data_IF_693645647986
#
_entry.id   IF_693645647986
#
_cell.length_a   1.000
_cell.length_b   1.000
_cell.length_c   1.000
_cell.angle_alpha   90.00
_cell.angle_beta   90.00
_cell.angle_gamma   90.00
#
_symmetry.space_group_name_H-M   'P 1'
#
loop_
_entity.id
_entity.type
_entity.pdbx_description
1 polymer ?
#
# COMPACT_ATOMS: atom_id res chain seq x y z
N UNK A 1 -18.24 -51.63 -70.87
CA UNK A 1 -18.96 -51.80 -72.28
C UNK A 1 -20.05 -52.14 -71.25
N UNK A 2 -21.41 -51.97 -71.21
CA UNK A 2 -21.94 -52.25 -70.88
C UNK A 2 -23.01 -52.88 -71.68
N UNK A 3 -22.77 -54.01 -72.25
CA UNK A 3 -23.42 -54.79 -73.38
C UNK A 3 -24.44 -56.13 -73.14
N UNK A 4 -25.76 -55.86 -72.67
CA UNK A 4 -26.82 -56.80 -72.76
C UNK A 4 -27.25 -57.59 -73.35
N UNK A 5 -26.96 -58.67 -73.64
CA UNK A 5 -27.69 -59.58 -74.93
C UNK A 5 -29.20 -60.40 -74.21
N UNK A 6 -29.67 -59.94 -75.26
CA UNK A 6 -31.21 -60.82 -74.83
C UNK A 6 -31.58 -61.31 -76.16
N UNK A 7 -31.85 -62.68 -75.29
CA UNK A 7 -32.11 -63.82 -76.38
C UNK A 7 -33.63 -64.20 -75.51
N UNK A 8 -35.09 -64.86 -76.86
CA UNK A 8 -35.60 -65.21 -76.51
C UNK A 8 -36.89 -64.64 -77.74
N UNK A 9 -38.24 -64.97 -77.97
CA UNK A 9 -39.42 -64.85 -78.10
C UNK A 9 -39.73 -63.77 -78.61
N UNK A 10 -40.37 -63.03 -79.84
CA UNK A 10 -40.51 -61.38 -80.27
C UNK A 10 -41.06 -61.01 -79.19
N UNK A 11 -42.08 -61.38 -78.21
CA UNK A 11 -42.84 -60.85 -77.16
C UNK A 11 -42.24 -60.62 -75.96
N UNK A 12 -41.40 -62.05 -75.17
CA UNK A 12 -40.30 -62.09 -74.38
C UNK A 12 -39.51 -60.66 -74.80
N UNK A 13 -38.66 -60.53 -75.72
CA UNK A 13 -37.81 -59.77 -75.79
C UNK A 13 -38.21 -57.97 -75.32
N UNK A 14 -39.38 -57.83 -76.05
CA UNK A 14 -40.34 -56.57 -76.03
C UNK A 14 -40.45 -56.23 -74.69
N UNK A 15 -41.48 -57.12 -73.81
CA UNK A 15 -41.21 -57.36 -72.26
C UNK A 15 -40.03 -57.41 -71.52
N UNK A 16 -38.74 -57.71 -71.91
CA UNK A 16 -37.77 -57.10 -71.53
C UNK A 16 -36.85 -55.71 -71.48
N UNK A 17 -36.94 -55.83 -72.90
CA UNK A 17 -36.63 -54.37 -73.24
C UNK A 17 -36.91 -53.18 -72.54
N UNK A 18 -38.68 -52.98 -72.48
CA UNK A 18 -39.53 -52.91 -71.16
C UNK A 18 -39.51 -52.51 -70.35
N UNK A 19 -38.62 -53.84 -69.88
CA UNK A 19 -38.57 -53.88 -68.16
C UNK A 19 -36.97 -53.20 -67.90
N UNK A 20 -36.27 -53.18 -68.94
CA UNK A 20 -34.64 -52.62 -68.57
C UNK A 20 -34.59 -51.30 -69.04
N UNK A 21 -35.86 -50.74 -69.50
CA UNK A 21 -36.08 -49.47 -69.58
C UNK A 21 -36.70 -48.89 -68.34
N UNK A 22 -37.39 -49.63 -67.67
CA UNK A 22 -37.63 -49.14 -66.38
C UNK A 22 -37.24 -49.14 -64.91
N UNK A 23 -35.60 -49.99 -65.37
CA UNK A 23 -34.90 -50.64 -64.46
C UNK A 23 -33.54 -49.70 -64.72
N UNK A 24 -32.79 -49.57 -65.80
CA UNK A 24 -32.05 -48.66 -66.18
C UNK A 24 -31.99 -46.99 -66.02
N UNK A 25 -32.50 -47.21 -64.70
CA UNK A 25 -32.74 -45.43 -64.02
C UNK A 25 -31.00 -45.17 -63.61
N UNK A 26 -30.35 -43.98 -64.10
CA UNK A 26 -29.44 -43.55 -63.64
C UNK A 26 -29.68 -43.59 -61.61
N UNK A 27 -28.60 -44.45 -61.63
CA UNK A 27 -29.13 -44.16 -60.04
C UNK A 27 -28.24 -43.03 -59.30
N UNK A 28 -27.59 -42.16 -59.61
CA UNK A 28 -27.22 -40.73 -59.25
C UNK A 28 -27.64 -39.79 -59.65
N UNK A 29 -28.71 -39.75 -60.81
CA UNK A 29 -29.79 -38.85 -61.29
C UNK A 29 -30.75 -38.67 -60.42
N UNK A 30 -30.82 -39.69 -59.45
CA UNK A 30 -32.01 -39.20 -58.48
C UNK A 30 -31.80 -38.80 -57.22
N UNK A 31 -30.44 -38.43 -56.98
CA UNK A 31 -29.56 -38.01 -55.89
C UNK A 31 -28.98 -36.55 -55.68
N UNK A 32 -29.90 -36.50 -54.38
CA UNK A 32 -28.74 -34.47 -53.99
C UNK A 32 -28.07 -34.73 -52.90
N UNK A 33 -26.63 -34.37 -53.56
CA UNK A 33 -25.42 -34.12 -52.65
C UNK A 33 -25.31 -32.74 -52.13
N UNK A 34 -24.88 -32.51 -51.49
CA UNK A 34 -24.25 -31.70 -50.22
C UNK A 34 -23.32 -31.44 -49.88
N UNK A 35 -22.23 -30.49 -49.75
CA UNK A 35 -21.06 -30.51 -49.38
C UNK A 35 -21.03 -29.52 -48.56
N UNK A 36 -20.63 -29.19 -46.83
CA UNK A 36 -21.26 -28.24 -46.08
C UNK A 36 -20.01 -28.68 -45.12
N UNK A 37 -18.80 -27.21 -44.94
CA UNK A 37 -18.24 -26.95 -44.64
C UNK A 37 -17.67 -26.96 -43.02
N UNK A 38 -17.53 -27.29 -42.31
CA UNK A 38 -17.53 -27.27 -40.38
C UNK A 38 -16.29 -26.22 -40.46
N UNK A 39 -16.53 -25.13 -39.46
CA UNK A 39 -15.85 -24.20 -38.79
C UNK A 39 -15.38 -24.81 -37.73
N UNK A 40 -16.10 -25.43 -36.43
CA UNK A 40 -15.32 -25.21 -35.21
C UNK A 40 -15.51 -26.91 -35.04
N UNK A 41 -16.14 -27.80 -35.68
CA UNK A 41 -16.06 -29.34 -35.55
C UNK A 41 -15.36 -30.17 -36.45
N UNK A 42 -14.67 -31.54 -36.28
CA UNK A 42 -14.53 -32.60 -36.98
C UNK A 42 -15.45 -32.99 -37.79
N UNK A 43 -15.19 -33.70 -39.01
CA UNK A 43 -16.70 -33.82 -39.67
C UNK A 43 -16.61 -36.00 -39.06
N UNK A 44 -15.52 -36.39 -38.69
CA UNK A 44 -16.13 -37.40 -38.08
C UNK A 44 -16.95 -37.30 -36.98
N UNK A 45 -17.12 -36.25 -35.98
CA UNK A 45 -17.76 -35.96 -34.47
C UNK A 45 -19.29 -35.41 -35.46
N UNK A 46 -19.12 -34.55 -36.09
CA UNK A 46 -20.29 -34.13 -36.45
C UNK A 46 -21.27 -35.33 -37.22
N UNK A 47 -20.39 -36.20 -38.17
CA UNK A 47 -21.55 -37.04 -38.54
C UNK A 47 -21.78 -38.15 -37.75
N UNK A 48 -21.09 -38.32 -36.83
CA UNK A 48 -21.71 -39.75 -35.52
C UNK A 48 -22.96 -38.71 -34.96
N UNK A 49 -22.96 -37.39 -34.54
CA UNK A 49 -23.64 -36.44 -34.04
C UNK A 49 -25.18 -36.88 -34.75
N UNK A 50 -24.83 -36.47 -36.36
CA UNK A 50 -25.71 -36.44 -37.43
C UNK A 50 -26.52 -38.20 -37.74
N UNK A 51 -25.70 -39.18 -37.49
CA UNK A 51 -26.29 -40.55 -37.62
C UNK A 51 -27.25 -40.58 -36.68
N UNK A 52 -27.06 -40.20 -35.16
CA UNK A 52 -27.59 -40.20 -34.13
C UNK A 52 -29.25 -40.17 -33.92
N UNK A 53 -28.96 -38.75 -34.57
CA UNK A 53 -30.23 -37.50 -34.93
C UNK A 53 -30.92 -37.99 -35.87
N UNK A 54 -30.59 -38.24 -37.10
CA UNK A 54 -31.65 -38.64 -38.49
C UNK A 54 -31.33 -40.15 -39.03
N UNK A 55 -30.84 -41.17 -37.90
CA UNK A 55 -31.24 -42.29 -38.18
C UNK A 55 -31.03 -43.27 -37.01
N UNK A 56 -31.59 -43.16 -36.13
CA UNK A 56 -31.67 -43.80 -34.67
C UNK A 56 -31.91 -45.06 -34.66
N UNK A 57 -32.52 -45.52 -36.23
CA UNK A 57 -33.07 -47.02 -36.16
C UNK A 57 -31.49 -47.58 -37.53
N UNK A 58 -30.61 -47.30 -38.16
CA UNK A 58 -29.87 -47.75 -39.07
C UNK A 58 -30.72 -47.62 -40.67
N UNK A 59 -31.87 -47.25 -40.63
CA UNK A 59 -32.15 -46.93 -42.26
C UNK A 59 -31.76 -45.39 -42.59
N UNK A 60 -30.90 -45.10 -43.16
CA UNK A 60 -29.87 -43.95 -43.19
C UNK A 60 -30.58 -43.21 -44.61
N UNK A 61 -31.61 -42.33 -44.76
CA UNK A 61 -32.22 -41.79 -45.49
C UNK A 61 -31.12 -40.53 -45.99
N UNK A 62 -30.15 -40.63 -44.89
CA UNK A 62 -29.11 -39.91 -45.15
C UNK A 62 -27.49 -40.73 -45.45
N UNK A 63 -26.76 -40.30 -46.32
CA UNK A 63 -25.46 -40.91 -46.19
C UNK A 63 -24.31 -39.85 -46.46
N UNK A 64 -23.77 -39.68 -45.30
CA UNK A 64 -22.56 -39.10 -44.24
C UNK A 64 -20.63 -39.57 -44.89
N UNK A 65 -20.17 -38.77 -45.99
CA UNK A 65 -18.78 -39.01 -45.70
C UNK A 65 -17.88 -38.03 -45.85
N UNK A 66 -16.71 -38.30 -44.36
CA UNK A 66 -16.09 -37.24 -44.64
C UNK A 66 -14.96 -36.67 -45.22
N UNK A 67 -15.00 -35.44 -45.90
CA UNK A 67 -14.19 -34.66 -46.26
C UNK A 67 -13.14 -33.95 -45.76
N UNK A 68 -12.02 -34.85 -44.90
CA UNK A 68 -10.80 -34.45 -43.70
C UNK A 68 -9.82 -33.39 -44.86
N UNK A 69 -9.72 -32.91 -45.83
CA UNK A 69 -9.00 -32.25 -45.90
C UNK A 69 -9.07 -30.97 -46.42
N UNK A 70 -10.77 -30.80 -46.52
CA UNK A 70 -11.69 -29.60 -46.65
C UNK A 70 -12.17 -29.38 -45.20
N UNK A 71 -12.15 -30.09 -44.24
CA UNK A 71 -13.01 -29.63 -43.00
C UNK A 71 -14.34 -29.85 -43.02
N UNK A 72 -14.93 -30.64 -44.04
CA UNK A 72 -16.08 -30.23 -44.71
C UNK A 72 -16.55 -32.35 -44.52
N UNK A 73 -18.16 -32.07 -44.85
CA UNK A 73 -18.75 -33.28 -45.19
C UNK A 73 -19.36 -33.34 -46.17
N UNK A 74 -19.94 -34.47 -47.11
CA UNK A 74 -20.66 -34.59 -47.59
C UNK A 74 -21.95 -35.42 -47.18
N UNK A 75 -23.20 -34.94 -47.46
CA UNK A 75 -24.48 -35.63 -47.43
C UNK A 75 -25.20 -35.83 -48.79
N UNK A 76 -25.83 -37.21 -48.59
CA UNK A 76 -26.14 -37.85 -50.12
C UNK A 76 -27.26 -38.27 -49.68
N UNK A 77 -28.48 -38.17 -50.09
CA UNK A 77 -29.84 -38.34 -49.71
C UNK A 77 -31.15 -38.32 -50.95
N UNK A 78 -31.37 -39.23 -51.51
CA UNK A 78 -33.14 -39.14 -52.62
C UNK A 78 -33.84 -38.13 -52.38
N UNK A 79 -33.79 -37.20 -51.06
CA UNK A 79 -34.74 -36.05 -50.93
C UNK A 79 -34.35 -34.93 -50.63
N UNK A 80 -34.18 -33.74 -51.38
CA UNK A 80 -33.90 -32.72 -51.55
C UNK A 80 -34.27 -32.04 -50.31
N UNK A 81 -35.24 -31.94 -49.57
CA UNK A 81 -35.89 -31.79 -48.19
C UNK A 81 -34.93 -31.84 -47.09
N UNK A 82 -34.38 -32.93 -47.23
CA UNK A 82 -33.27 -33.71 -45.91
C UNK A 82 -32.37 -32.81 -45.90
N UNK A 83 -31.72 -32.20 -46.89
CA UNK A 83 -30.29 -31.71 -47.28
C UNK A 83 -30.77 -30.03 -46.44
N UNK A 84 -31.92 -29.24 -46.65
CA UNK A 84 -31.93 -28.46 -45.81
C UNK A 84 -32.00 -28.91 -44.05
N UNK A 85 -32.67 -29.86 -43.97
CA UNK A 85 -32.77 -30.36 -43.10
C UNK A 85 -31.55 -30.71 -42.01
N UNK A 86 -30.38 -31.09 -42.78
CA UNK A 86 -29.25 -31.42 -42.50
C UNK A 86 -27.97 -30.02 -42.58
N UNK A 87 -28.48 -28.81 -43.48
CA UNK A 87 -27.66 -27.86 -43.25
C UNK A 87 -28.38 -27.20 -41.81
N UNK A 88 -29.72 -27.24 -41.13
CA UNK A 88 -29.94 -26.70 -40.03
C UNK A 88 -29.46 -27.22 -38.85
N UNK A 89 -29.26 -28.49 -38.84
CA UNK A 89 -28.56 -29.47 -37.98
C UNK A 89 -27.12 -28.59 -37.88
N UNK A 90 -26.47 -28.83 -39.12
CA UNK A 90 -25.12 -28.49 -38.94
C UNK A 90 -24.96 -27.19 -38.54
N UNK A 91 -25.39 -26.07 -38.60
CA UNK A 91 -25.76 -24.65 -38.03
C UNK A 91 -26.25 -24.62 -36.75
N UNK A 92 -26.76 -25.36 -36.17
CA UNK A 92 -26.93 -25.55 -34.66
C UNK A 92 -26.01 -26.39 -34.07
N UNK A 93 -25.32 -27.14 -34.37
CA UNK A 93 -24.49 -28.58 -33.87
C UNK A 93 -22.86 -27.85 -34.01
N UNK A 94 -22.80 -26.97 -35.07
CA UNK A 94 -21.06 -26.47 -35.30
C UNK A 94 -20.84 -25.47 -34.73
N UNK A 95 -21.50 -24.96 -33.30
CA UNK A 95 -20.72 -24.11 -32.76
C UNK A 95 -19.71 -24.48 -31.93
N UNK A 96 -19.53 -23.55 -31.69
CA UNK A 96 -18.06 -23.57 -30.96
C UNK A 96 -18.17 -24.76 -29.62
N UNK A 97 -18.17 -25.77 -29.74
CA UNK A 97 -17.17 -26.74 -28.48
C UNK A 97 -15.94 -26.13 -27.84
N UNK A 98 -15.48 -25.46 -28.20
CA UNK A 98 -14.62 -24.65 -27.27
C UNK A 98 -14.63 -24.69 -25.68
N UNK A 99 -15.43 -24.81 -25.54
CA UNK A 99 -15.93 -24.66 -23.78
C UNK A 99 -14.77 -25.19 -23.08
N UNK A 100 -14.31 -26.61 -23.96
CA UNK A 100 -13.16 -27.70 -23.49
C UNK A 100 -11.84 -27.31 -24.18
N UNK A 101 -11.59 -26.79 -24.66
CA UNK A 101 -10.26 -26.79 -25.41
C UNK A 101 -9.53 -25.98 -24.87
N UNK A 102 -8.21 -26.28 -24.44
CA UNK A 102 -7.25 -25.06 -23.63
C UNK A 102 -6.98 -24.34 -24.89
N UNK A 103 -6.71 -23.01 -24.43
CA UNK A 103 -5.89 -22.23 -25.25
C UNK A 103 -5.39 -21.02 -24.71
N UNK A 104 -4.31 -21.06 -24.83
CA UNK A 104 -3.98 -19.26 -24.27
C UNK A 104 -4.53 -18.03 -24.45
N UNK A 105 -5.19 -17.54 -23.04
CA UNK A 105 -5.85 -15.94 -22.62
C UNK A 105 -4.58 -15.02 -22.45
N UNK A 106 -5.02 -13.55 -22.68
CA UNK A 106 -3.75 -12.71 -22.09
C UNK A 106 -4.96 -11.84 -21.28
N UNK A 107 -4.33 -11.49 -20.39
CA UNK A 107 -5.31 -10.43 -19.51
C UNK A 107 -4.47 -9.52 -18.80
N UNK A 108 -4.94 -7.98 -19.46
CA UNK A 108 -4.04 -6.91 -19.16
C UNK A 108 -4.30 -6.65 -17.92
N UNK A 109 -3.35 -6.49 -16.59
CA UNK A 109 -3.65 -5.87 -15.79
C UNK A 109 -3.77 -4.63 -15.56
N UNK A 110 -4.88 -3.58 -14.65
CA UNK A 110 -5.46 -2.61 -14.93
C UNK A 110 -4.61 -2.04 -14.27
N UNK A 111 -4.69 -2.26 -12.57
CA UNK A 111 -4.27 -1.44 -11.15
C UNK A 111 -3.88 -2.34 -10.46
N UNK A 112 -3.26 -3.58 -10.18
CA UNK A 112 -2.30 -4.43 -9.56
C UNK A 112 -1.17 -4.12 -10.63
N UNK A 113 -0.30 -5.24 -9.72
CA UNK A 113 1.00 -5.89 -10.40
C UNK A 113 0.21 -7.32 -10.80
N UNK A 114 0.59 -7.64 -11.75
CA UNK A 114 0.57 -8.82 -12.58
C UNK A 114 1.05 -10.02 -11.65
N UNK A 115 2.48 -9.92 -10.79
CA UNK A 115 2.97 -10.83 -10.56
C UNK A 115 2.42 -11.47 -9.17
N UNK A 116 2.02 -10.43 -8.51
CA UNK A 116 1.05 -10.35 -7.27
C UNK A 116 0.00 -11.20 -7.62
N UNK A 117 -1.09 -10.92 -8.41
CA UNK A 117 -2.17 -11.42 -8.60
C UNK A 117 -1.84 -12.78 -9.10
N UNK A 118 -1.10 -12.91 -9.66
CA UNK A 118 -0.43 -14.68 -10.68
C UNK A 118 -0.32 -15.20 -9.19
N UNK A 119 0.29 -15.15 -7.70
CA UNK A 119 0.71 -15.97 -7.01
C UNK A 119 -0.64 -16.33 -6.31
N UNK A 120 -1.78 -15.11 -6.32
CA UNK A 120 -3.05 -15.20 -5.50
C UNK A 120 -3.37 -15.85 -6.48
N UNK A 121 -3.92 -16.08 -7.79
CA UNK A 121 -4.54 -17.11 -8.21
C UNK A 121 -4.25 -18.66 -8.17
N UNK A 122 -2.85 -18.80 -8.32
CA UNK A 122 -1.64 -19.89 -8.49
C UNK A 122 -2.55 -20.28 -6.83
N UNK A 123 -2.29 -19.99 -5.86
CA UNK A 123 -2.71 -20.34 -4.26
C UNK A 123 -4.68 -20.44 -4.63
N UNK A 124 -5.55 -19.84 -4.89
CA UNK A 124 -6.31 -20.55 -5.10
C UNK A 124 -7.05 -21.73 -5.91
N UNK A 125 -6.16 -21.76 -7.02
CA UNK A 125 -6.60 -22.78 -8.10
C UNK A 125 -5.94 -23.78 -7.55
N UNK A 126 -4.94 -23.85 -7.21
CA UNK A 126 -4.10 -24.66 -6.27
C UNK A 126 -4.31 -25.73 -4.92
N UNK A 127 -5.02 -24.78 -4.18
CA UNK A 127 -6.44 -25.46 -2.97
C UNK A 127 -7.21 -26.09 -3.20
N UNK A 128 -7.66 -25.91 -4.53
CA UNK A 128 -8.97 -26.40 -5.18
C UNK A 128 -8.62 -27.94 -5.17
N UNK A 129 -7.80 -28.49 -5.79
CA UNK A 129 -7.09 -29.76 -5.66
C UNK A 129 -7.15 -30.40 -4.46
N UNK A 130 -6.04 -30.16 -3.64
CA UNK A 130 -6.60 -30.87 -2.42
C UNK A 130 -7.66 -31.34 -1.59
N UNK A 131 -8.86 -30.46 -1.76
CA UNK A 131 -10.21 -30.86 -1.28
C UNK A 131 -10.89 -31.99 -2.31
N UNK A 132 -10.13 -31.85 -3.44
CA UNK A 132 -11.33 -32.71 -4.14
C UNK A 132 -10.52 -34.51 -4.21
N UNK A 133 -8.65 -33.98 -3.55
CA UNK A 133 -8.05 -35.69 -2.93
C UNK A 133 -8.18 -36.13 -1.84
N UNK A 134 -9.12 -35.49 -0.94
CA UNK A 134 -9.08 -35.67 0.42
C UNK A 134 -10.27 -36.47 0.63
N UNK A 135 -11.14 -36.18 -0.49
CA UNK A 135 -12.88 -37.01 -0.78
C UNK A 135 -12.65 -38.30 -0.77
N UNK A 136 -11.51 -38.91 -2.19
CA UNK A 136 -11.28 -39.89 -2.40
C UNK A 136 -10.93 -40.99 -2.05
N UNK A 137 -9.67 -40.77 -1.32
CA UNK A 137 -9.08 -41.29 0.15
C UNK A 137 -9.84 -42.28 1.06
N UNK A 138 -10.93 -42.01 1.11
CA UNK A 138 -12.20 -42.94 2.69
C UNK A 138 -13.09 -43.55 1.94
N UNK A 139 -12.38 -44.76 0.97
CA UNK A 139 -13.03 -45.98 0.50
C UNK A 139 -12.07 -47.27 0.76
N UNK A 140 -11.47 -48.26 1.02
CA UNK A 140 -11.03 -49.25 1.26
C UNK A 140 -11.48 -49.98 -0.69
N UNK A 141 -10.31 -50.20 -1.49
CA UNK A 141 -9.84 -51.14 -2.10
C UNK A 141 -8.65 -51.88 -2.65
N UNK A 142 -7.94 -52.72 -1.64
CA UNK A 142 -7.02 -53.20 -2.49
C UNK A 142 -6.86 -53.84 -3.79
N UNK A 143 -6.83 -53.15 -4.92
CA UNK A 143 -6.78 -54.04 -5.71
C UNK A 143 -5.77 -53.32 -6.57
N UNK A 144 -4.49 -53.95 -6.50
CA UNK A 144 -3.02 -53.90 -7.04
C UNK A 144 -2.53 -53.38 -9.13
N UNK A 145 -4.12 -53.87 -9.79
CA UNK A 145 -3.91 -53.39 -11.03
C UNK A 145 -4.56 -52.86 -12.04
N UNK A 146 -5.18 -51.89 -11.32
CA UNK A 146 -5.97 -50.48 -12.27
C UNK A 146 -4.75 -49.67 -11.81
N UNK A 147 -4.16 -49.36 -12.08
CA UNK A 147 -2.70 -48.12 -12.05
C UNK A 147 -2.75 -47.32 -13.27
N UNK A 148 -3.26 -48.01 -14.54
CA UNK A 148 -2.83 -47.71 -15.70
C UNK A 148 -3.74 -46.30 -16.53
N UNK A 149 -5.33 -46.47 -15.80
CA UNK A 149 -6.57 -45.76 -16.41
C UNK A 149 -7.12 -44.35 -15.93
N UNK A 150 -6.48 -44.45 -14.99
CA UNK A 150 -7.16 -42.60 -13.75
C UNK A 150 -6.20 -41.63 -13.60
N UNK A 151 -5.14 -41.60 -14.68
CA UNK A 151 -4.20 -40.34 -14.77
C UNK A 151 -4.85 -40.03 -16.15
N UNK A 152 -5.85 -39.67 -15.65
CA UNK A 152 -7.23 -38.13 -16.41
C UNK A 152 -6.63 -37.06 -15.63
N UNK A 153 -5.06 -36.63 -16.33
CA UNK A 153 -4.43 -34.92 -15.85
C UNK A 153 -5.89 -34.23 -16.07
N UNK A 154 -6.03 -33.75 -14.60
CA UNK A 154 -6.73 -32.70 -14.16
C UNK A 154 -5.70 -31.40 -14.47
N UNK A 155 -6.05 -31.46 -15.78
CA UNK A 155 -5.02 -30.26 -16.72
C UNK A 155 -5.56 -29.44 -15.46
N UNK A 156 -5.26 -28.10 -14.41
CA UNK A 156 -5.49 -27.10 -14.14
C UNK A 156 -4.86 -26.17 -14.97
N UNK A 157 -5.71 -24.93 -14.92
CA UNK A 157 -5.51 -23.67 -15.22
C UNK A 157 -3.80 -23.36 -14.87
N UNK A 158 -3.01 -23.18 -16.13
CA UNK A 158 -1.62 -22.38 -15.57
C UNK A 158 -1.65 -20.72 -15.53
N UNK A 159 -0.87 -20.32 -14.70
CA UNK A 159 -0.73 -18.81 -14.89
C UNK A 159 0.86 -18.22 -14.97
N UNK A 160 1.05 -17.73 -15.93
CA UNK A 160 2.53 -17.33 -15.82
C UNK A 160 2.18 -15.54 -15.93
N UNK A 161 2.83 -14.80 -15.29
CA UNK A 161 3.34 -13.54 -15.29
C UNK A 161 4.06 -12.65 -16.46
N UNK A 162 3.50 -11.96 -17.35
CA UNK A 162 4.51 -11.25 -17.78
C UNK A 162 5.13 -9.55 -17.58
N UNK A 163 6.21 -9.18 -16.47
CA UNK A 163 6.88 -8.35 -15.90
C UNK A 163 6.48 -7.08 -16.75
N UNK A 164 6.79 -7.72 -18.05
CA UNK A 164 7.24 -5.85 -19.27
C UNK A 164 6.03 -5.46 -19.49
N UNK A 165 4.98 -6.26 -19.82
CA UNK A 165 3.48 -6.02 -20.34
C UNK A 165 2.52 -5.78 -19.19
N UNK A 166 3.11 -6.10 -18.22
CA UNK A 166 1.69 -5.94 -16.74
C UNK A 166 0.24 -6.96 -16.98
N UNK A 167 1.21 -8.06 -17.56
CA UNK A 167 -0.33 -9.15 -18.33
C UNK A 167 0.00 -10.07 -17.36
N UNK A 168 -0.83 -11.15 -17.41
CA UNK A 168 -1.44 -12.53 -16.91
C UNK A 168 -1.88 -13.01 -18.02
N UNK A 169 -0.43 -14.40 -18.35
CA UNK A 169 -0.54 -15.49 -19.23
C UNK A 169 -1.84 -16.71 -18.38
N UNK A 170 -2.71 -16.61 -19.37
CA UNK A 170 -3.72 -18.02 -18.83
C UNK A 170 -3.95 -19.22 -19.56
N UNK A 171 -3.35 -20.02 -19.26
CA UNK A 171 -3.38 -21.60 -20.10
C UNK A 171 -4.86 -21.85 -19.60
N UNK A 172 -5.50 -21.71 -20.01
CA UNK A 172 -6.80 -22.60 -19.76
C UNK A 172 -8.11 -22.72 -21.04
N UNK A 173 -9.40 -23.58 -20.58
CA UNK A 173 -10.22 -23.68 -21.44
C UNK A 173 -11.40 -22.49 -20.89
N UNK A 174 -12.32 -22.48 -22.22
CA UNK A 174 -12.95 -21.30 -22.17
C UNK A 174 -14.10 -21.12 -21.05
N UNK A 175 -14.52 -21.49 -20.34
CA UNK A 175 -15.42 -21.82 -19.11
C UNK A 175 -14.55 -21.65 -17.88
N UNK A 176 -13.07 -21.99 -17.74
CA UNK A 176 -12.10 -21.91 -16.74
C UNK A 176 -11.89 -20.34 -16.53
N UNK A 177 -11.60 -19.76 -18.04
CA UNK A 177 -11.28 -18.34 -18.52
C UNK A 177 -12.43 -17.67 -17.89
N UNK A 178 -13.94 -18.15 -18.41
CA UNK A 178 -14.90 -17.23 -17.78
C UNK A 178 -14.72 -16.67 -16.42
N UNK A 179 -14.33 -17.70 -15.15
CA UNK A 179 -14.68 -17.96 -14.06
C UNK A 179 -13.70 -17.22 -13.21
N UNK A 180 -12.01 -17.41 -13.96
CA UNK A 180 -10.88 -16.88 -13.35
C UNK A 180 -11.32 -14.74 -14.18
N UNK A 181 -11.68 -14.62 -15.53
CA UNK A 181 -12.35 -13.28 -15.57
C UNK A 181 -12.59 -12.35 -14.61
N UNK A 182 -13.83 -13.33 -14.37
CA UNK A 182 -14.93 -12.70 -12.93
C UNK A 182 -14.07 -12.38 -11.39
N UNK A 183 -13.47 -13.15 -11.05
CA UNK A 183 -12.54 -13.33 -10.02
C UNK A 183 -11.72 -12.02 -10.25
N UNK A 184 -10.64 -12.18 -11.40
CA UNK A 184 -9.85 -11.17 -11.50
C UNK A 184 -10.35 -9.66 -11.50
N UNK A 185 -11.40 -9.45 -12.53
CA UNK A 185 -12.40 -7.99 -12.29
C UNK A 185 -12.60 -7.29 -10.77
N UNK A 186 -12.75 -8.61 -9.92
CA UNK A 186 -13.33 -8.00 -8.53
C UNK A 186 -11.70 -7.68 -7.62
N UNK A 187 -10.95 -8.29 -8.10
CA UNK A 187 -9.39 -8.39 -7.52
C UNK A 187 -8.58 -7.53 -7.78
N UNK A 188 -8.63 -6.92 -9.48
CA UNK A 188 -7.71 -6.21 -10.15
C UNK A 188 -8.96 -4.70 -10.04
N UNK A 189 -8.69 -3.96 -8.42
CA UNK A 189 -9.34 -2.54 -8.18
C UNK A 189 -8.42 -1.80 -7.74
N UNK A 190 -8.60 -0.23 -8.46
CA UNK A 190 -7.44 0.88 -7.98
C UNK A 190 -7.09 0.73 -6.57
N UNK A 191 -5.89 0.48 -6.15
CA UNK A 191 -5.43 1.06 -4.75
C UNK A 191 -5.96 2.12 -3.87
N UNK A 192 -6.52 2.03 -3.18
CA UNK A 192 -6.90 3.39 -2.20
C UNK A 192 -5.52 4.41 -2.08
N UNK A 193 -5.19 5.62 -1.91
CA UNK A 193 -4.48 5.94 -0.67
C UNK A 193 -4.87 7.25 0.33
N UNK A 194 -4.32 7.07 1.55
CA UNK A 194 -4.11 7.85 2.58
C UNK A 194 -3.55 8.78 2.66
N UNK A 195 -4.03 10.03 2.30
CA UNK A 195 -3.23 11.36 3.04
C UNK A 195 -3.12 11.24 4.49
N UNK A 196 -2.04 11.07 5.21
CA UNK A 196 -1.92 11.04 6.41
C UNK A 196 -1.29 11.92 7.13
N UNK A 197 -1.68 12.97 8.11
CA UNK A 197 -1.12 14.22 8.42
C UNK A 197 -0.81 13.55 9.95
N UNK A 198 0.26 13.99 10.77
CA UNK A 198 0.54 13.93 11.78
C UNK A 198 1.26 15.24 12.89
N UNK A 199 1.20 15.08 13.59
CA UNK A 199 0.92 17.12 14.10
C UNK A 199 1.59 17.07 15.39
N UNK A 200 2.63 17.31 15.74
CA UNK A 200 3.39 17.59 17.18
C UNK A 200 3.01 18.64 17.56
N UNK A 201 2.89 18.60 18.66
CA UNK A 201 2.86 20.12 19.42
C UNK A 201 3.40 20.13 20.69
N UNK A 202 4.57 21.19 20.98
CA UNK A 202 5.35 20.26 22.43
C UNK A 202 4.79 22.44 22.90
N UNK A 203 4.48 22.79 23.94
CA UNK A 203 4.49 23.43 24.69
C UNK A 203 5.22 23.79 26.47
N UNK A 204 5.88 24.74 26.41
CA UNK A 204 6.96 24.91 27.35
C UNK A 204 6.98 26.32 28.13
N UNK A 205 6.10 26.19 29.02
CA UNK A 205 6.21 27.76 30.40
C UNK A 205 7.11 27.31 30.97
N UNK A 206 7.50 28.22 30.85
CA UNK A 206 9.00 28.49 32.12
C UNK A 206 8.32 30.05 33.05
N UNK A 207 8.26 29.98 34.35
CA UNK A 207 7.69 30.84 35.43
C UNK A 207 9.14 31.09 36.01
N UNK A 208 10.00 32.65 36.28
CA UNK A 208 10.87 32.50 37.14
C UNK A 208 10.66 33.40 37.71
N UNK A 209 10.18 33.28 39.16
CA UNK A 209 10.39 35.00 39.83
C UNK A 209 10.87 34.34 41.17
N UNK A 210 12.03 35.81 41.00
CA UNK A 210 13.23 35.99 42.19
C UNK A 210 12.85 37.29 42.72
N UNK A 211 12.72 37.49 44.14
CA UNK A 211 12.86 38.36 44.95
C UNK A 211 13.77 38.64 46.61
N UNK A 212 14.03 39.39 46.66
CA UNK A 212 15.07 39.77 47.84
C UNK A 212 15.65 40.80 48.48
N UNK A 213 16.04 40.92 49.62
CA UNK A 213 16.97 41.91 50.07
C UNK A 213 18.61 41.44 49.50
N UNK A 214 19.21 42.59 49.42
CA UNK A 214 20.73 42.14 49.52
C UNK A 214 21.19 43.46 50.08
N UNK A 215 22.18 43.00 51.12
CA UNK A 215 22.91 44.15 52.10
C UNK A 215 24.49 43.78 51.85
N UNK A 216 24.82 45.57 51.59
CA UNK A 216 26.64 45.64 51.63
C UNK A 216 26.84 46.74 52.78
N UNK A 217 27.46 46.44 53.37
CA UNK A 217 28.11 47.19 55.05
C UNK A 217 29.64 47.41 54.72
N UNK A 218 29.69 48.99 54.59
CA UNK A 218 31.29 48.90 54.67
C UNK A 218 31.36 50.64 55.62
N UNK A 219 32.28 49.76 56.44
CA UNK A 219 32.31 50.71 57.56
C UNK A 219 34.37 50.57 57.85
N UNK A 220 35.11 51.37 57.33
CA UNK A 220 36.63 51.88 57.49
C UNK A 220 37.16 50.58 56.78
N UNK A 221 37.79 50.05 57.09
CA UNK A 221 38.35 48.74 56.50
C UNK A 221 37.62 47.24 56.35
N UNK A 222 36.15 47.11 57.38
CA UNK A 222 35.27 46.39 57.24
C UNK A 222 34.91 46.18 55.85
N UNK A 223 34.56 45.86 55.22
CA UNK A 223 33.47 45.02 54.00
C UNK A 223 32.69 43.89 54.13
N UNK A 224 31.33 43.71 54.10
CA UNK A 224 30.71 42.76 54.54
C UNK A 224 29.42 42.54 53.56
N UNK A 225 29.50 41.61 52.64
CA UNK A 225 28.46 41.34 51.62
C UNK A 225 28.02 40.04 52.03
N UNK A 226 26.56 40.07 51.81
CA UNK A 226 25.58 39.49 51.83
C UNK A 226 24.46 38.99 50.77
N UNK A 227 24.94 38.34 49.93
CA UNK A 227 24.60 38.36 48.16
C UNK A 227 25.17 36.83 47.99
N UNK A 228 24.37 36.11 46.98
CA UNK A 228 24.83 34.71 46.31
C UNK A 228 25.30 34.70 45.56
N UNK A 229 25.86 35.80 44.97
CA UNK A 229 26.36 36.28 43.71
C UNK A 229 27.57 36.93 43.81
N UNK A 230 29.01 36.35 43.61
CA UNK A 230 30.30 37.73 43.19
C UNK A 230 30.00 38.61 42.66
N UNK A 231 28.93 39.52 41.95
CA UNK A 231 28.78 40.26 41.09
C UNK A 231 28.03 41.01 41.67
N UNK A 232 29.42 42.39 41.60
CA UNK A 232 29.62 43.20 42.35
C UNK A 232 28.30 44.20 42.00
N UNK A 233 27.85 44.42 43.37
CA UNK A 233 26.49 45.69 43.45
C UNK A 233 26.90 47.04 42.55
N UNK A 234 27.88 47.13 42.20
CA UNK A 234 28.02 47.99 41.10
C UNK A 234 27.24 48.29 39.82
N UNK A 235 27.19 46.83 38.50
CA UNK A 235 26.55 46.97 37.64
C UNK A 235 25.36 47.61 37.56
N UNK A 236 25.00 48.61 37.38
CA UNK A 236 23.64 49.65 37.06
C UNK A 236 22.53 48.93 35.84
N UNK A 237 23.07 47.64 35.67
CA UNK A 237 21.72 47.03 34.99
C UNK A 237 21.31 45.57 35.06
N UNK A 238 20.54 45.64 36.44
CA UNK A 238 19.76 44.07 36.83
C UNK A 238 18.80 44.42 35.84
N UNK A 239 18.30 43.42 35.51
CA UNK A 239 16.74 43.32 34.80
C UNK A 239 16.28 43.33 36.18
N UNK A 240 15.21 43.71 35.67
CA UNK A 240 14.07 43.34 37.31
C UNK A 240 13.97 45.17 37.99
N UNK A 241 13.56 45.04 39.02
CA UNK A 241 13.63 46.61 39.71
C UNK A 241 14.22 46.39 40.96
N UNK A 242 14.87 47.39 41.12
CA UNK A 242 16.15 47.39 42.01
C UNK A 242 16.01 49.05 42.80
N UNK A 243 16.30 48.93 43.62
CA UNK A 243 16.07 50.02 44.71
C UNK A 243 17.34 50.07 45.56
N UNK A 244 18.38 51.18 45.26
CA UNK A 244 19.34 51.30 46.34
C UNK A 244 19.18 52.37 47.28
N UNK A 245 19.45 51.71 48.32
CA UNK A 245 19.54 53.09 49.68
C UNK A 245 20.95 52.91 50.00
N UNK A 246 21.57 54.00 50.43
CA UNK A 246 22.75 54.05 51.31
C UNK A 246 23.75 55.61 50.07
N UNK A 247 24.28 56.23 51.01
CA UNK A 247 25.60 57.46 49.98
C UNK A 247 27.06 56.37 50.54
N UNK A 248 27.96 57.05 50.02
CA UNK A 248 29.43 56.20 50.21
C UNK A 248 30.00 56.58 51.53
N UNK A 249 30.19 55.17 51.88
CA UNK A 249 30.58 54.74 53.12
C UNK A 249 29.82 54.35 54.00
N UNK A 250 28.80 54.14 53.81
CA UNK A 250 27.39 53.68 54.26
C UNK A 250 26.93 51.93 53.91
N UNK A 251 25.75 51.75 54.61
CA UNK A 251 25.40 50.59 54.20
C UNK A 251 24.53 50.65 52.75
N UNK A 252 24.81 49.49 52.13
CA UNK A 252 23.70 49.68 50.82
C UNK A 252 22.67 48.87 51.15
N UNK A 253 21.23 48.86 50.89
CA UNK A 253 20.20 48.01 50.87
C UNK A 253 20.04 48.36 49.21
N UNK A 254 19.82 47.03 48.40
CA UNK A 254 19.24 46.77 47.22
C UNK A 254 18.12 45.70 47.12
N UNK A 255 17.10 46.43 47.10
CA UNK A 255 15.86 45.68 46.76
C UNK A 255 16.25 44.98 45.26
N UNK A 256 15.85 43.92 44.94
CA UNK A 256 15.83 42.98 44.16
C UNK A 256 14.51 42.18 43.60
N UNK A 257 13.54 42.20 42.34
CA UNK A 257 12.34 41.83 42.21
C UNK A 257 12.46 41.65 40.85
N UNK A 258 12.45 40.47 40.06
CA UNK A 258 12.55 40.00 38.89
C UNK A 258 11.45 39.02 38.55
N UNK A 259 10.34 38.94 37.76
CA UNK A 259 9.30 37.87 37.10
C UNK A 259 9.90 38.17 36.10
N UNK A 260 9.78 36.90 35.22
CA UNK A 260 10.33 36.08 34.05
C UNK A 260 9.10 35.04 33.38
N UNK A 261 8.59 35.45 32.07
CA UNK A 261 7.44 34.44 32.01
C UNK A 261 8.13 34.04 30.17
N UNK A 262 8.33 32.61 30.15
CA UNK A 262 8.64 32.51 29.23
C UNK A 262 7.44 31.71 28.41
N UNK A 263 7.31 31.69 27.06
CA UNK A 263 6.24 30.67 26.14
C UNK A 263 6.74 30.43 25.05
N UNK A 264 7.35 28.77 24.90
CA UNK A 264 7.53 28.55 23.95
C UNK A 264 6.62 27.44 23.29
N UNK A 265 6.42 27.45 22.10
CA UNK A 265 5.56 26.54 21.40
C UNK A 265 6.27 26.08 19.99
N UNK A 266 6.23 25.02 20.10
CA UNK A 266 7.08 24.20 18.75
C UNK A 266 6.11 22.97 17.97
N UNK A 267 5.36 23.52 16.73
CA UNK A 267 4.53 22.65 15.81
C UNK A 267 5.05 22.14 14.86
N UNK A 268 4.96 20.94 14.66
CA UNK A 268 5.41 20.32 13.41
C UNK A 268 4.57 19.45 12.87
N UNK A 269 4.02 19.46 11.42
CA UNK A 269 3.12 18.87 11.08
C UNK A 269 3.28 18.10 9.84
N UNK A 270 3.76 16.96 9.57
CA UNK A 270 4.49 16.16 8.39
C UNK A 270 2.98 15.69 7.70
N UNK A 271 2.71 15.94 6.47
CA UNK A 271 1.89 15.33 5.62
C UNK A 271 2.72 14.10 4.53
N UNK A 272 1.93 13.33 4.43
CA UNK A 272 2.31 12.10 3.61
C UNK A 272 1.18 11.43 2.87
N UNK A 273 1.38 11.40 1.52
CA UNK A 273 0.32 10.67 0.89
C UNK A 273 1.43 9.05 0.23
N UNK A 274 0.45 7.87 1.09
CA UNK A 274 0.61 6.66 0.98
C UNK A 274 -0.44 6.18 0.22
N UNK A 275 0.10 4.93 -0.45
CA UNK A 275 -0.90 3.65 -1.17
C UNK A 275 -1.32 2.89 0.05
N UNK A 276 -2.70 2.19 -0.17
CA UNK A 276 -3.01 1.20 0.81
C UNK A 276 -1.95 -0.05 0.86
N UNK A 277 -1.27 -0.67 1.76
CA UNK A 277 -0.37 -1.30 2.69
C UNK A 277 0.90 -0.94 1.42
N UNK A 278 1.05 0.16 1.55
CA UNK A 278 2.58 0.76 1.10
C UNK A 278 3.35 1.38 2.49
N UNK A 279 4.20 1.71 2.02
CA UNK A 279 5.47 2.03 3.75
C UNK A 279 5.88 3.48 2.58
N UNK A 280 5.95 4.53 3.31
CA UNK A 280 6.46 5.98 3.21
C UNK A 280 6.79 6.11 4.29
N UNK A 281 8.10 6.81 3.85
CA UNK A 281 9.03 8.09 4.71
C UNK A 281 9.31 9.12 4.48
N UNK A 282 8.94 10.25 4.91
CA UNK A 282 9.54 11.64 5.35
C UNK A 282 10.49 11.64 6.04
N UNK A 283 11.79 12.44 5.71
CA UNK A 283 12.24 12.88 6.41
C UNK A 283 12.88 14.37 6.32
N UNK A 284 12.76 15.37 7.05
CA UNK A 284 13.34 16.74 6.93
C UNK A 284 13.69 17.49 7.99
N UNK A 285 15.13 17.56 8.13
CA UNK A 285 16.27 18.15 8.71
C UNK A 285 17.42 18.18 8.08
N UNK A 286 18.57 18.78 8.85
CA UNK A 286 19.88 19.05 9.17
C UNK A 286 20.53 17.46 9.88
N UNK A 287 22.14 17.46 9.30
CA UNK A 287 23.03 17.06 9.56
C UNK A 287 24.03 17.81 10.37
N UNK A 288 23.84 17.22 11.40
CA UNK A 288 24.40 17.41 12.81
C UNK A 288 26.03 16.85 13.00
N UNK A 289 27.34 17.52 12.92
CA UNK A 289 28.27 17.12 13.44
C UNK A 289 28.39 16.94 14.62
N UNK A 290 28.96 15.49 15.10
CA UNK A 290 29.11 14.81 16.83
C UNK A 290 30.55 14.39 16.74
N UNK A 291 31.34 15.21 17.93
CA UNK A 291 32.62 14.59 17.76
C UNK A 291 32.54 13.46 18.82
N UNK A 292 32.83 12.21 18.45
CA UNK A 292 32.88 10.67 18.87
C UNK A 292 34.26 10.23 19.61
N UNK A 293 35.05 10.62 19.29
CA UNK A 293 36.45 10.79 19.81
C UNK A 293 37.74 12.55 19.65
N UNK A 294 38.04 12.27 20.49
CA UNK A 294 39.11 13.41 21.06
C UNK A 294 40.53 12.60 21.11
N UNK A 295 41.60 12.87 20.48
CA UNK A 295 43.37 12.34 20.87
C UNK A 295 44.14 13.60 20.46
N UNK A 296 44.39 13.44 22.06
CA UNK A 296 45.88 14.25 21.40
C UNK A 296 46.75 13.22 21.93
N UNK A 297 48.03 13.94 20.91
CA UNK A 297 49.35 13.57 21.28
C UNK A 297 50.10 13.94 22.45
N UNK A 298 50.90 13.39 22.95
CA UNK A 298 51.12 13.49 24.29
C UNK A 298 52.85 13.49 24.31
N UNK A 299 53.51 13.36 22.93
CA UNK A 299 54.50 13.68 22.44
C UNK A 299 55.47 15.36 22.41
N UNK A 300 55.84 15.33 23.26
CA UNK A 300 56.88 16.80 23.83
C UNK A 300 57.20 17.74 22.70
N UNK A 301 56.61 17.49 21.39
CA UNK A 301 57.02 18.82 20.21
C UNK A 301 55.68 18.66 19.56
N UNK A 302 54.52 18.04 19.15
CA UNK A 302 53.50 17.95 18.53
C UNK A 302 52.31 18.17 19.05
N UNK A 303 51.51 19.18 20.10
CA UNK A 303 50.60 19.44 20.34
C UNK A 303 49.23 19.12 19.33
N UNK A 304 49.34 17.98 18.66
CA UNK A 304 48.02 17.86 17.81
C UNK A 304 47.09 17.19 17.96
N UNK A 305 45.61 17.95 18.35
CA UNK A 305 44.32 17.24 18.57
C UNK A 305 43.95 16.94 16.99
N UNK A 306 43.16 16.00 17.59
CA UNK A 306 42.64 15.21 16.29
C UNK A 306 41.20 14.54 17.26
N UNK A 307 40.27 15.38 16.15
CA UNK A 307 38.73 15.02 16.41
C UNK A 307 38.32 13.58 15.30
N UNK A 308 37.30 12.81 15.88
CA UNK A 308 36.63 12.31 14.71
C UNK A 308 35.42 12.20 15.08
N UNK A 309 34.67 12.69 13.85
CA UNK A 309 33.33 13.33 13.74
C UNK A 309 32.37 12.34 13.17
N UNK A 310 31.31 11.90 13.72
CA UNK A 310 30.10 11.66 13.19
C UNK A 310 29.00 12.52 12.65
N UNK A 311 28.48 11.86 11.82
CA UNK A 311 27.04 12.97 11.35
C UNK A 311 26.01 12.39 11.87
N UNK A 312 24.96 12.89 12.44
CA UNK A 312 23.29 12.65 12.95
C UNK A 312 22.78 13.63 12.40
N UNK A 313 21.76 12.66 11.91
CA UNK A 313 20.43 13.17 11.43
C UNK A 313 19.72 13.79 12.48
N UNK A 314 19.32 14.97 12.57
CA UNK A 314 18.26 15.37 13.19
C UNK A 314 16.86 16.08 12.71
N UNK A 315 15.80 16.70 13.10
CA UNK A 315 14.52 16.98 12.49
C UNK A 315 13.30 16.40 12.27
N UNK A 316 12.40 16.21 11.41
CA UNK A 316 10.98 15.28 11.72
C UNK A 316 11.38 14.33 10.59
N UNK A 317 11.30 12.98 11.24
CA UNK A 317 11.05 11.57 10.36
C UNK A 317 9.77 11.25 11.02
N UNK A 318 8.76 10.66 9.58
CA UNK A 318 7.57 10.03 9.62
C UNK A 318 7.79 8.69 8.43
N UNK A 319 8.16 7.66 9.67
CA UNK A 319 7.37 6.58 8.82
C UNK A 319 6.50 5.75 9.08
N UNK A 320 5.91 5.48 7.70
CA UNK A 320 4.25 5.41 7.93
C UNK A 320 3.90 3.63 6.75
N UNK A 321 3.21 2.89 7.28
CA UNK A 321 2.46 2.15 6.73
C UNK A 321 0.59 2.21 6.77
N UNK A 322 0.04 2.76 6.03
CA UNK A 322 -1.56 2.51 6.25
C UNK A 322 -1.96 1.37 6.02
N UNK A 323 -3.24 1.13 6.41
CA UNK A 323 -4.05 -0.64 5.75
C UNK A 323 -5.67 0.05 5.85
N UNK A 324 -5.89 0.41 5.15
CA UNK A 324 -7.63 0.49 4.66
C UNK A 324 -8.46 -0.51 4.91
N UNK A 325 -9.79 -0.39 5.66
CA UNK A 325 -10.05 -1.91 5.64
C UNK A 325 -11.59 -1.31 4.76
N UNK A 326 -12.53 -2.52 4.46
CA UNK A 326 -13.88 -2.13 3.60
C UNK A 326 -15.03 -1.09 4.22
N UNK A 327 -14.37 -0.99 5.62
CA UNK A 327 -15.35 -0.31 6.78
C UNK A 327 -14.72 1.15 6.21
N UNK A 328 -13.89 1.48 5.77
CA UNK A 328 -13.25 3.17 5.83
C UNK A 328 -12.62 3.27 7.09
N UNK A 329 -12.62 2.02 7.64
CA UNK A 329 -11.27 2.44 8.92
C UNK A 329 -9.73 2.24 8.42
N UNK A 330 -8.61 3.08 8.98
CA UNK A 330 -7.70 2.86 8.86
C UNK A 330 -6.44 2.64 9.66
N UNK A 331 -5.93 1.71 9.73
CA UNK A 331 -4.69 0.86 10.10
C UNK A 331 -3.70 1.37 10.28
N UNK A 332 -2.88 1.95 10.84
CA UNK A 332 -1.41 2.68 10.71
C UNK A 332 -0.83 1.92 11.49
N UNK A 333 0.36 1.88 10.89
CA UNK A 333 1.46 1.54 11.71
C UNK A 333 2.63 2.89 11.60
N UNK A 334 2.63 3.75 12.57
CA UNK A 334 3.56 4.67 12.95
C UNK A 334 4.53 4.87 13.76
N UNK A 335 5.89 5.22 13.03
CA UNK A 335 7.25 5.56 13.75
C UNK A 335 7.31 6.82 13.36
N UNK A 336 7.19 7.87 14.26
CA UNK A 336 7.41 9.38 14.23
C UNK A 336 8.72 9.96 15.42
N UNK A 337 9.48 10.49 15.02
CA UNK A 337 10.62 11.29 15.45
C UNK A 337 10.78 12.36 15.27
N UNK A 338 10.62 13.27 16.39
CA UNK A 338 11.25 14.88 15.98
C UNK A 338 12.73 14.86 16.90
N UNK A 339 13.45 15.55 16.48
CA UNK A 339 14.67 15.74 17.17
C UNK A 339 15.16 17.14 16.86
N UNK A 340 15.55 17.98 17.73
CA UNK A 340 16.16 19.18 17.87
C UNK A 340 17.71 19.13 18.34
N UNK A 341 18.95 20.09 18.08
CA UNK A 341 20.10 20.63 18.42
C UNK A 341 19.65 21.75 19.42
N UNK A 342 20.49 21.28 20.66
CA UNK A 342 20.64 22.67 21.54
C UNK A 342 21.77 22.20 22.14
N UNK A 343 22.59 23.69 22.83
CA UNK A 343 23.97 23.92 23.30
C UNK A 343 23.97 22.74 24.12
N UNK A 344 25.22 22.38 24.36
CA UNK A 344 25.76 21.84 25.28
C UNK A 344 25.41 22.52 26.77
N UNK A 345 25.00 22.90 27.96
CA UNK A 345 25.46 23.35 29.09
C UNK A 345 25.53 22.45 30.10
N UNK A 346 26.05 20.78 29.72
CA UNK A 346 26.35 20.35 31.54
C UNK A 346 27.70 19.55 30.95
N UNK A 347 28.56 20.05 29.74
CA UNK A 347 29.55 19.23 30.13
C UNK A 347 30.82 20.34 29.60
N UNK A 348 32.08 20.31 29.36
CA UNK A 348 32.56 21.04 28.50
C UNK A 348 33.57 20.62 27.60
N UNK A 349 32.26 19.86 26.66
CA UNK A 349 32.54 18.77 25.76
C UNK A 349 31.89 19.97 24.58
N UNK A 350 32.62 20.27 23.47
CA UNK A 350 32.36 20.96 22.13
C UNK A 350 31.59 20.22 21.19
N UNK A 351 30.53 19.58 21.85
CA UNK A 351 29.26 18.27 21.20
C UNK A 351 28.17 19.10 21.70
N UNK A 352 27.08 19.39 20.59
CA UNK A 352 25.60 19.56 20.52
C UNK A 352 25.07 18.57 21.29
N UNK A 353 23.96 18.87 22.22
CA UNK A 353 22.93 17.86 22.71
C UNK A 353 22.00 17.98 21.72
N UNK A 354 21.82 16.40 21.55
CA UNK A 354 20.79 16.33 20.08
C UNK A 354 19.20 15.76 21.71
N UNK A 355 18.09 16.40 21.18
CA UNK A 355 16.87 16.50 22.16
C UNK A 355 15.93 15.60 21.19
N UNK A 356 15.83 14.19 21.10
CA UNK A 356 15.08 13.38 20.78
C UNK A 356 12.99 13.30 21.24
N UNK A 357 12.17 13.25 20.44
CA UNK A 357 11.15 12.48 20.64
C UNK A 357 10.56 11.13 19.91
N UNK A 358 10.52 10.33 20.54
CA UNK A 358 9.85 9.14 19.71
C UNK A 358 8.47 8.52 19.82
N UNK A 359 7.52 8.84 19.26
CA UNK A 359 6.53 7.85 19.18
C UNK A 359 6.40 6.46 18.14
N UNK A 360 5.88 5.59 18.35
CA UNK A 360 6.08 4.23 17.64
C UNK A 360 4.94 3.44 18.21
N UNK A 361 3.78 3.41 17.38
CA UNK A 361 1.98 2.78 18.13
C UNK A 361 2.02 2.41 16.61
N UNK A 362 1.01 1.53 17.03
CA UNK A 362 -0.14 0.83 15.77
C UNK A 362 -1.64 1.15 16.59
N UNK A 363 -2.25 2.42 15.67
CA UNK A 363 -3.60 2.75 15.75
C UNK A 363 -4.44 2.43 14.91
N UNK A 364 -5.74 2.30 14.82
CA UNK A 364 -6.82 1.90 14.18
C UNK A 364 -8.12 3.10 14.44
N UNK A 365 -7.85 4.00 13.04
CA UNK A 365 -8.87 5.38 13.10
C UNK A 365 -9.88 5.29 11.85
N UNK A 366 -10.46 5.97 11.69
CA UNK A 366 -11.57 6.30 10.99
C UNK A 366 -11.22 7.35 10.40
N UNK A 367 -11.71 7.31 8.86
CA UNK A 367 -11.03 8.45 7.65
C UNK A 367 -11.62 9.64 8.38
N UNK A 368 -10.72 10.41 8.07
CA UNK A 368 -10.85 11.64 8.51
C UNK A 368 -11.01 12.56 9.71
N UNK A 369 -10.73 11.07 10.76
CA UNK A 369 -10.80 11.66 12.60
C UNK A 369 -9.64 11.39 12.84
N UNK A 370 -9.25 12.71 13.67
CA UNK A 370 -7.77 12.91 14.46
C UNK A 370 -7.55 12.42 16.10
N UNK A 371 -6.90 11.44 16.04
CA UNK A 371 -6.73 11.22 17.42
C UNK A 371 -5.29 11.58 18.16
N UNK A 372 -5.32 11.54 19.49
CA UNK A 372 -4.16 11.30 20.08
C UNK A 372 -3.67 10.08 20.45
N UNK A 373 -2.09 10.10 19.72
CA UNK A 373 -1.56 8.81 19.81
C UNK A 373 -0.65 9.04 21.56
N UNK A 374 -0.04 9.92 21.64
CA UNK A 374 0.70 10.51 22.90
C UNK A 374 0.65 11.63 23.17
N UNK A 375 0.84 11.60 24.75
CA UNK A 375 0.81 12.87 25.30
C UNK A 375 2.05 13.10 26.58
N UNK A 376 2.38 14.01 26.65
CA UNK A 376 3.14 14.02 28.20
C UNK A 376 3.11 15.18 28.98
N UNK A 377 2.93 15.21 30.06
CA UNK A 377 3.02 16.36 31.00
C UNK A 377 4.29 16.04 31.72
N UNK A 378 5.00 17.24 31.82
CA UNK A 378 5.97 16.97 32.61
C UNK A 378 6.25 18.57 33.49
N UNK A 379 6.17 18.47 34.81
CA UNK A 379 6.30 19.58 35.71
C UNK A 379 7.29 19.83 36.68
N UNK A 380 8.32 20.84 36.62
CA UNK A 380 9.49 20.96 37.17
C UNK A 380 9.28 22.04 38.12
N UNK A 381 8.68 22.47 39.62
CA UNK A 381 9.01 23.49 40.31
C UNK A 381 10.56 23.48 41.04
N UNK A 382 11.16 24.46 41.08
CA UNK A 382 12.53 24.49 42.23
C UNK A 382 12.22 25.78 42.74
N UNK A 383 12.28 25.25 44.06
CA UNK A 383 12.50 26.36 45.11
C UNK A 383 13.47 26.78 45.92
N UNK A 384 13.93 27.97 45.44
CA UNK A 384 15.61 28.34 46.46
C UNK A 384 15.04 29.53 47.46
N UNK A 385 15.83 28.77 48.55
CA UNK A 385 15.24 29.99 50.01
C UNK A 385 17.21 30.04 50.44
N UNK A 386 17.93 31.00 50.17
CA UNK A 386 18.93 31.50 50.51
C UNK A 386 19.25 32.83 51.54
N UNK A 387 19.78 32.71 52.21
CA UNK A 387 19.96 33.63 53.36
C UNK A 387 20.74 33.75 54.47
N UNK A 388 21.15 34.60 55.31
CA UNK A 388 21.51 34.46 56.57
C UNK A 388 21.25 33.36 57.53
N UNK A 389 22.00 32.12 57.99
CA UNK A 389 21.69 31.33 58.94
C UNK A 389 21.12 31.47 60.44
N UNK A 390 20.00 30.92 60.18
CA UNK A 390 18.95 31.23 61.62
C UNK A 390 17.95 32.73 60.89
N UNK A 391 18.08 33.55 60.65
CA UNK A 391 17.66 34.82 60.39
C UNK A 391 16.61 34.44 59.07
N UNK A 392 17.02 33.87 58.32
CA UNK A 392 16.28 33.55 57.18
C UNK A 392 15.01 32.63 57.44
N UNK A 393 15.47 31.85 58.14
CA UNK A 393 14.44 30.97 58.82
C UNK A 393 12.95 31.72 59.84
N UNK A 394 13.18 33.12 59.91
CA UNK A 394 12.05 34.11 60.86
C UNK A 394 10.63 33.71 59.95
N UNK A 395 9.77 33.41 60.67
CA UNK A 395 8.20 33.98 59.92
C UNK A 395 7.82 35.43 60.08
N UNK A 396 7.99 35.47 59.06
CA UNK A 396 7.45 37.07 58.19
C UNK A 396 8.58 38.00 58.31
N UNK A 397 9.71 37.85 58.99
CA UNK A 397 11.15 38.82 59.31
C UNK A 397 11.89 37.91 58.45
N UNK A 398 12.04 36.54 57.89
CA UNK A 398 13.03 36.10 56.84
C UNK A 398 13.40 36.42 55.30
N UNK A 399 12.22 37.25 55.44
CA UNK A 399 12.13 37.85 54.24
C UNK A 399 13.07 39.03 53.61
N UNK A 400 13.66 39.48 54.75
CA UNK A 400 14.81 40.62 55.20
C UNK A 400 15.71 39.85 55.19
N UNK A 401 16.14 38.90 55.15
CA UNK A 401 17.54 38.15 55.96
C UNK A 401 17.46 37.22 54.65
N UNK A 402 17.04 37.28 53.54
CA UNK A 402 17.47 36.21 52.45
C UNK A 402 16.40 36.40 51.42
N UNK A 403 17.01 35.86 50.22
CA UNK A 403 16.77 35.65 48.86
C UNK A 403 15.39 34.29 48.74
N UNK A 404 14.58 34.59 48.04
CA UNK A 404 13.26 33.58 47.30
C UNK A 404 13.53 33.79 45.93
N UNK A 405 13.42 32.30 45.10
CA UNK A 405 13.50 32.40 44.06
C UNK A 405 12.71 30.84 43.88
N UNK A 406 11.37 31.35 43.48
CA UNK A 406 10.85 30.13 42.48
C UNK A 406 11.13 29.71 41.28
N UNK A 407 11.40 28.81 40.56
CA UNK A 407 10.92 28.56 39.14
C UNK A 407 10.28 27.28 38.81
N UNK A 408 9.10 27.50 37.98
CA UNK A 408 8.27 26.64 37.54
C UNK A 408 8.26 26.04 36.22
N UNK A 409 8.74 24.87 35.47
CA UNK A 409 8.92 24.55 34.11
C UNK A 409 7.75 23.45 33.81
N UNK A 410 6.79 23.77 33.20
CA UNK A 410 5.62 23.15 32.75
C UNK A 410 5.80 23.04 30.88
N UNK A 411 6.04 21.66 30.95
CA UNK A 411 6.24 20.89 29.54
C UNK A 411 5.41 20.16 29.12
N UNK A 412 4.14 20.37 27.64
CA UNK A 412 3.68 19.64 27.51
C UNK A 412 4.04 19.37 26.42
N UNK A 413 3.15 17.85 25.55
CA UNK A 413 3.73 17.37 24.18
C UNK A 413 2.68 16.56 23.69
N UNK A 414 1.91 16.98 22.85
CA UNK A 414 0.94 15.83 22.03
C UNK A 414 1.51 15.54 20.58
N UNK A 415 0.99 14.13 20.54
CA UNK A 415 1.17 13.76 19.28
C UNK A 415 -0.19 13.84 19.07
N UNK A 416 -0.74 14.03 17.73
CA UNK A 416 -2.28 14.09 16.99
C UNK A 416 -1.53 12.88 15.67
N UNK A 417 -2.71 12.47 15.28
CA UNK A 417 -2.77 11.22 14.06
C UNK A 417 -4.04 11.84 13.50
N UNK A 418 -4.29 12.28 11.85
CA UNK A 418 -5.12 12.20 11.14
C UNK A 418 -5.15 11.29 9.92
N UNK A 419 -5.57 10.27 9.45
CA UNK A 419 -5.85 9.31 8.26
C UNK A 419 -6.99 10.34 7.21
N UNK A 420 -6.75 10.45 6.28
CA UNK A 420 -7.89 10.74 4.90
C UNK A 420 -7.26 9.45 4.17
N UNK A 421 -8.19 8.66 3.54
CA UNK A 421 -8.55 7.86 2.14
C UNK A 421 -9.14 8.95 1.31
N UNK A 422 -8.26 8.66 0.06
CA UNK A 422 -8.68 9.31 -0.94
C UNK A 422 -9.51 7.53 -2.24
N UNK A 423 -10.64 8.12 -2.24
CA UNK A 423 -11.22 7.25 -2.75
C UNK A 423 -11.71 7.15 -4.54
N UNK A 424 -11.83 8.71 -5.10
CA UNK A 424 -11.69 9.26 -6.48
C UNK A 424 -10.42 9.77 -6.86
N UNK A 425 -10.48 10.17 -8.19
CA UNK A 425 -9.44 10.98 -8.90
C UNK A 425 -9.12 12.40 -8.46
N UNK A 426 -11.16 12.67 -8.63
CA UNK A 426 -11.58 14.43 -7.98
C UNK A 426 -11.60 14.94 -6.61
N UNK A 427 -11.26 13.45 -5.76
CA UNK A 427 -10.82 14.03 -4.50
C UNK A 427 -10.02 13.99 -4.51
N UNK A 428 -8.81 13.20 -5.13
CA UNK A 428 -7.08 13.55 -5.15
C UNK A 428 -6.84 14.86 -5.50
N UNK A 429 -7.84 15.81 -6.42
CA UNK A 429 -7.24 16.72 -7.36
C UNK A 429 -7.83 17.62 -6.27
N UNK A 430 -8.84 17.60 -5.72
CA UNK A 430 -9.04 19.01 -4.32
C UNK A 430 -8.55 19.06 -3.22
N UNK A 431 -7.68 17.42 -2.69
CA UNK A 431 -6.69 17.59 -1.89
C UNK A 431 -5.54 18.76 -1.82
N UNK A 432 -5.02 17.73 -3.52
CA UNK A 432 -3.67 19.10 -3.64
C UNK A 432 -4.39 20.39 -4.14
N UNK A 433 -5.63 20.61 -4.26
CA UNK A 433 -5.80 22.28 -4.62
C UNK A 433 -5.99 23.16 -3.42
N UNK A 434 -6.17 22.14 -1.95
CA UNK A 434 -6.25 22.88 -0.28
C UNK A 434 -4.90 23.12 -0.15
N UNK A 435 -3.92 21.76 -0.57
CA UNK A 435 -2.94 21.84 0.02
C UNK A 435 -1.90 22.76 -0.49
N UNK A 436 -2.38 22.88 -1.85
CA UNK A 436 -1.52 24.11 -2.61
C UNK A 436 -1.70 25.62 -1.81
N UNK A 437 -3.58 25.57 -1.59
CA UNK A 437 -3.64 26.72 -1.42
C UNK A 437 -2.61 27.15 0.42
N UNK A 438 -2.89 26.15 1.04
CA UNK A 438 -1.63 26.06 2.54
C UNK A 438 -0.33 26.61 2.22
N UNK A 439 0.34 26.04 1.06
CA UNK A 439 1.68 26.56 0.75
C UNK A 439 1.93 27.33 -0.08
N UNK A 440 0.70 28.56 -0.17
CA UNK A 440 0.72 29.86 -1.12
C UNK A 440 2.00 30.91 -0.84
N UNK A 441 3.04 30.77 -0.53
CA UNK A 441 4.17 30.97 -0.87
C UNK A 441 5.32 30.51 -1.64
N UNK A 442 5.21 28.93 -1.35
CA UNK A 442 5.88 27.97 -2.68
C UNK A 442 5.24 28.22 -4.37
N UNK A 443 3.65 28.55 -4.14
CA UNK A 443 3.37 28.87 -5.70
C UNK A 443 4.00 29.77 -6.02
N UNK A 444 4.18 31.24 -4.78
CA UNK A 444 4.49 32.52 -5.85
C UNK A 444 5.92 32.43 -6.24
N UNK A 445 6.60 31.60 -5.78
CA UNK A 445 8.23 31.52 -6.18
C UNK A 445 8.49 30.06 -7.68
N UNK A 446 7.43 29.41 -7.83
CA UNK A 446 7.69 28.34 -8.79
C UNK A 446 6.91 28.42 -10.15
N UNK A 447 7.27 29.23 -11.36
CA UNK A 447 6.16 29.62 -12.84
C UNK A 447 5.89 28.03 -13.20
N UNK A 448 6.30 26.49 -12.50
CA UNK A 448 5.40 25.63 -13.27
C UNK A 448 4.15 25.22 -12.93
N UNK A 449 3.87 25.57 -11.47
CA UNK A 449 2.49 25.61 -10.84
C UNK A 449 1.62 26.75 -11.22
N UNK A 450 1.99 27.88 -11.71
CA UNK A 450 1.17 28.92 -12.73
C UNK A 450 0.58 27.91 -14.31
N UNK A 451 1.33 27.70 -14.59
CA UNK A 451 0.88 27.35 -15.81
C UNK A 451 -0.23 26.13 -16.23
N UNK A 452 -1.21 25.86 -15.04
CA UNK A 452 -2.47 24.63 -15.07
C UNK A 452 -3.46 25.25 -14.54
N UNK A 453 -3.64 27.21 -14.04
CA UNK A 453 -5.07 27.52 -14.16
C UNK A 453 -4.97 28.45 -15.22
#
# INVERSE_FOLDING_TARGET
NNLLLISGIKKQRITIKKLIELLDVDAMASQYVAIVSLRNTRPEVMISELEQILSPRGNGLVRFTPIKRLNALMAITPNQKLIETVNLWIARLDKTKDADERRLFVYFVKHSDATALTETLKGVFASSVRHRRGILQDNDVKNKDTKSALSQTTLHPNFNSDHASNSILIWATGREYELISEVLTKVDISPLQVLIEGTVLEVTLQDNLRYGLKYLIESGNFRSLFTQSNAAIASSILPGFGVTFGGQNTTKLVIDALSEITDVRVVSSPQLLVMDGGTARLHVGDQVPIITRTSSSTATDDNRITNEIEYRDTGVTLDITPKVKSSGTVTLNISQTVSDVVRTSSSEINSPTIQQRQVTSTASLQSGTTALLAGLIREVATDIKSGIPLLHKLPVLGHFFGTTGEQKQRTELVVLISPKVIKSRDESEKITEDLLQKYKGLLATNPVLKANE
#
